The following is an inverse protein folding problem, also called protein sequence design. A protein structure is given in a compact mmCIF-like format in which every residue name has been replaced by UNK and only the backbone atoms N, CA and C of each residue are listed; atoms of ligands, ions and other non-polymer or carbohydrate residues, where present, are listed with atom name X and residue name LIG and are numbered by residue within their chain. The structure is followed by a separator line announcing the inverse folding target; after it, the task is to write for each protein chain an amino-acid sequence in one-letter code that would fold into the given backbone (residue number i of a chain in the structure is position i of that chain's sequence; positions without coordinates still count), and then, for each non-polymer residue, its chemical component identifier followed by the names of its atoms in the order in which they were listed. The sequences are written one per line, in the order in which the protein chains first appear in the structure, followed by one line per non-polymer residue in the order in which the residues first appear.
data_IF_885916676861
#
_entry.id   IF_885916676861
#
_cell.length_a   1.000
_cell.length_b   1.000
_cell.length_c   1.000
_cell.angle_alpha   90.00
_cell.angle_beta   90.00
_cell.angle_gamma   90.00
#
_symmetry.space_group_name_H-M   'P 1'
#
loop_
_entity.id
_entity.type
_entity.pdbx_description
1 polymer ?
#
# COMPACT_ATOMS: atom_id res chain seq x y z
N UNK A 1 56.93 -1.80 -6.56
CA UNK A 1 57.48 -2.70 -6.02
C UNK A 1 56.68 -3.74 -6.47
N UNK A 2 56.95 -4.69 -8.00
CA UNK A 2 56.87 -6.04 -8.32
C UNK A 2 56.81 -7.09 -7.24
N UNK A 3 55.74 -7.64 -7.35
CA UNK A 3 56.09 -9.42 -7.02
C UNK A 3 54.89 -10.40 -7.66
N UNK A 4 55.67 -10.80 -9.32
CA UNK A 4 55.30 -12.27 -9.16
C UNK A 4 55.14 -13.48 -8.31
N UNK A 5 54.57 -14.18 -8.43
CA UNK A 5 55.00 -15.48 -8.43
C UNK A 5 53.84 -16.50 -7.78
N UNK A 6 52.99 -17.56 -8.40
CA UNK A 6 53.24 -18.78 -9.51
C UNK A 6 53.89 -19.73 -8.42
N UNK A 7 52.40 -20.53 -8.29
CA UNK A 7 52.71 -22.16 -8.39
C UNK A 7 51.41 -22.85 -8.88
N UNK A 8 52.27 -23.82 -10.44
CA UNK A 8 51.64 -24.84 -10.71
C UNK A 8 52.32 -25.91 -10.71
N UNK A 9 51.90 -27.12 -10.05
CA UNK A 9 52.82 -28.39 -10.81
C UNK A 9 51.58 -29.49 -10.42
N UNK A 10 51.36 -30.14 -11.48
CA UNK A 10 51.57 -31.19 -12.56
C UNK A 10 51.07 -32.43 -11.83
N UNK A 11 50.46 -33.07 -12.09
CA UNK A 11 50.22 -35.29 -12.39
C UNK A 11 51.45 -35.67 -12.53
N UNK A 12 51.17 -36.75 -11.74
CA UNK A 12 52.29 -37.97 -12.36
C UNK A 12 52.40 -39.07 -11.48
N UNK A 13 52.11 -40.24 -11.51
CA UNK A 13 52.09 -41.24 -10.68
C UNK A 13 53.35 -42.23 -10.61
N UNK A 14 53.64 -42.77 -9.59
CA UNK A 14 54.65 -43.64 -9.49
C UNK A 14 53.74 -44.96 -8.86
N UNK A 15 53.68 -46.13 -9.28
CA UNK A 15 52.79 -47.27 -9.10
C UNK A 15 54.35 -48.17 -8.58
N UNK A 16 53.80 -48.71 -7.39
CA UNK A 16 54.52 -50.15 -6.70
C UNK A 16 55.39 -50.56 -6.15
N UNK A 17 55.57 -50.96 -5.21
CA UNK A 17 56.77 -52.03 -4.63
C UNK A 17 56.76 -52.83 -3.23
N UNK A 18 56.00 -53.73 -3.08
CA UNK A 18 56.08 -55.00 -1.70
C UNK A 18 57.22 -54.99 -0.50
N UNK A 19 56.89 -55.24 0.64
CA UNK A 19 57.29 -55.69 1.46
C UNK A 19 56.29 -56.37 2.60
N UNK A 20 56.51 -57.88 2.71
CA UNK A 20 55.90 -59.19 2.66
C UNK A 20 55.52 -59.57 4.31
N UNK A 21 54.40 -60.31 4.30
CA UNK A 21 53.33 -60.52 5.40
C UNK A 21 54.05 -61.48 6.78
N UNK A 22 53.34 -60.70 8.12
CA UNK A 22 53.98 -61.36 9.53
C UNK A 22 52.60 -61.14 9.91
N UNK A 23 51.82 -62.48 9.67
CA UNK A 23 50.62 -62.80 9.84
C UNK A 23 50.69 -62.97 11.77
N UNK A 24 50.06 -61.83 12.56
CA UNK A 24 49.21 -62.18 14.29
C UNK A 24 47.93 -62.44 13.78
N UNK A 25 47.42 -63.64 14.95
CA UNK A 25 46.10 -63.86 15.02
C UNK A 25 45.63 -63.26 15.90
N UNK A 26 44.17 -62.55 15.69
CA UNK A 26 43.21 -61.81 16.47
C UNK A 26 41.86 -62.64 16.63
N UNK A 27 41.58 -62.73 17.68
CA UNK A 27 40.27 -63.26 18.01
C UNK A 27 38.84 -62.83 17.01
N UNK A 28 38.02 -63.88 17.14
CA UNK A 28 36.68 -63.23 15.93
C UNK A 28 35.69 -62.17 16.58
N UNK A 29 35.83 -60.87 15.79
CA UNK A 29 34.65 -60.01 16.10
C UNK A 29 33.01 -60.18 15.99
N UNK A 30 32.67 -60.12 16.94
CA UNK A 30 30.79 -59.97 16.83
C UNK A 30 30.60 -59.74 15.35
N UNK A 31 29.39 -59.95 14.58
CA UNK A 31 29.04 -59.29 13.47
C UNK A 31 28.30 -57.85 13.95
N UNK A 32 28.74 -57.05 13.77
CA UNK A 32 27.71 -55.62 13.99
C UNK A 32 26.44 -55.38 12.80
N UNK A 33 25.53 -55.46 13.34
CA UNK A 33 24.16 -54.86 12.48
C UNK A 33 24.53 -53.68 11.42
N UNK A 34 24.00 -53.82 10.46
CA UNK A 34 23.80 -52.89 9.31
C UNK A 34 23.59 -51.41 10.14
N UNK A 35 23.94 -50.39 10.13
CA UNK A 35 23.38 -49.36 10.61
C UNK A 35 21.30 -49.64 9.95
N UNK A 36 20.40 -48.69 10.10
CA UNK A 36 19.23 -48.95 9.92
C UNK A 36 19.04 -47.51 9.09
N UNK A 37 18.21 -47.58 8.38
CA UNK A 37 17.97 -46.45 6.82
C UNK A 37 17.68 -45.47 7.56
N UNK A 38 18.49 -43.95 7.47
CA UNK A 38 18.21 -42.73 7.90
C UNK A 38 16.68 -42.36 7.19
N UNK A 39 15.72 -42.70 7.69
CA UNK A 39 14.53 -42.13 7.32
C UNK A 39 14.53 -40.74 6.70
N UNK A 40 14.70 -40.26 5.36
CA UNK A 40 15.14 -39.40 4.97
C UNK A 40 13.24 -38.57 5.26
N UNK A 41 13.04 -37.48 5.64
CA UNK A 41 11.49 -36.87 5.79
C UNK A 41 10.68 -36.91 4.28
N UNK A 42 9.70 -36.78 4.43
CA UNK A 42 9.38 -36.77 3.14
C UNK A 42 9.03 -35.33 2.83
N UNK A 43 9.50 -34.71 1.69
CA UNK A 43 9.32 -33.61 1.13
C UNK A 43 8.53 -33.42 0.96
N UNK A 44 7.86 -31.94 1.71
CA UNK A 44 6.33 -31.55 1.21
C UNK A 44 5.80 -31.50 0.10
N UNK A 45 4.55 -31.74 -0.32
CA UNK A 45 4.67 -31.64 -1.79
C UNK A 45 4.30 -29.69 -2.34
N UNK A 46 4.47 -29.28 -3.04
CA UNK A 46 4.39 -27.66 -3.35
C UNK A 46 3.04 -26.86 -2.89
N UNK A 47 2.17 -27.56 -3.30
CA UNK A 47 0.73 -27.35 -2.87
C UNK A 47 0.81 -27.25 -0.99
N UNK A 48 1.23 -28.20 -0.55
CA UNK A 48 1.28 -28.08 0.86
C UNK A 48 2.31 -26.87 1.65
N UNK A 49 2.91 -26.56 0.67
CA UNK A 49 3.89 -25.39 1.13
C UNK A 49 3.29 -24.06 0.80
N UNK A 50 2.23 -24.02 0.14
CA UNK A 50 1.87 -22.65 -0.75
C UNK A 50 0.76 -22.28 0.22
N UNK A 51 0.21 -23.86 0.69
CA UNK A 51 -1.35 -23.24 1.72
C UNK A 51 -0.84 -22.64 3.31
N UNK A 52 0.51 -23.37 3.26
CA UNK A 52 1.23 -22.74 4.47
C UNK A 52 2.00 -21.32 5.02
N UNK A 53 2.29 -20.89 3.83
CA UNK A 53 2.70 -19.95 3.13
C UNK A 53 1.79 -18.85 3.37
N UNK A 54 0.38 -19.42 2.83
CA UNK A 54 -0.98 -18.45 2.46
C UNK A 54 -1.66 -18.39 4.02
N UNK A 55 -1.39 -19.66 4.81
CA UNK A 55 -2.12 -19.30 6.06
C UNK A 55 -1.36 -18.01 6.76
N UNK A 56 -0.06 -18.12 6.47
CA UNK A 56 0.95 -16.95 7.71
C UNK A 56 0.58 -15.73 7.22
N UNK A 57 0.92 -15.32 5.94
CA UNK A 57 0.24 -14.08 5.51
C UNK A 57 -0.89 -13.68 5.51
N UNK A 58 -2.39 -14.63 5.49
CA UNK A 58 -3.32 -14.50 5.56
C UNK A 58 -4.05 -13.79 7.36
N UNK A 59 -2.87 -15.00 8.24
CA UNK A 59 -2.66 -13.96 9.48
C UNK A 59 -2.32 -13.22 9.46
N UNK A 60 -0.75 -12.59 9.28
CA UNK A 60 -0.33 -11.63 9.73
C UNK A 60 -0.98 -10.43 9.01
N UNK A 61 -1.38 -10.18 7.49
CA UNK A 61 -2.46 -9.66 7.05
C UNK A 61 -3.62 -8.63 8.21
N UNK A 62 -4.26 -10.04 8.90
CA UNK A 62 -5.45 -10.14 9.26
C UNK A 62 -5.03 -8.97 11.60
N UNK A 63 -4.15 -9.36 11.96
CA UNK A 63 -3.33 -9.01 13.15
C UNK A 63 -2.43 -7.98 12.80
N UNK A 64 -1.64 -7.87 11.81
CA UNK A 64 -0.66 -6.92 11.76
C UNK A 64 0.45 -6.80 12.55
N UNK A 65 0.44 -8.57 13.26
CA UNK A 65 1.86 -8.84 14.03
C UNK A 65 2.99 -9.26 13.21
N UNK A 66 3.83 -8.09 13.28
CA UNK A 66 5.07 -8.83 12.36
C UNK A 66 6.27 -9.55 12.86
N UNK A 67 5.98 -9.75 14.40
CA UNK A 67 6.91 -10.45 15.19
C UNK A 67 6.90 -11.97 15.16
N UNK A 68 5.24 -12.47 15.49
CA UNK A 68 4.60 -13.48 14.96
C UNK A 68 4.84 -13.97 13.43
N UNK A 69 4.95 -13.27 12.52
CA UNK A 69 4.85 -13.57 11.07
C UNK A 69 6.19 -13.95 10.67
N UNK A 70 7.36 -12.96 11.52
CA UNK A 70 8.97 -13.12 10.98
C UNK A 70 9.73 -14.72 11.94
N UNK A 71 8.74 -15.51 12.68
CA UNK A 71 8.79 -16.24 13.48
C UNK A 71 8.58 -17.39 12.66
N UNK A 72 7.34 -17.25 11.92
CA UNK A 72 6.58 -18.62 11.38
C UNK A 72 7.80 -18.36 10.29
N UNK A 73 7.96 -17.33 9.36
CA UNK A 73 8.69 -17.29 8.35
C UNK A 73 9.69 -18.43 8.91
N UNK A 74 10.92 -18.06 9.77
CA UNK A 74 12.37 -18.43 10.28
C UNK A 74 11.48 -19.93 10.54
N UNK A 75 10.45 -20.95 10.68
CA UNK A 75 10.32 -21.90 10.85
C UNK A 75 10.17 -22.63 9.69
N UNK A 76 9.59 -21.88 8.56
CA UNK A 76 9.58 -22.31 7.36
C UNK A 76 11.00 -22.37 6.46
N UNK A 77 11.79 -21.47 6.86
CA UNK A 77 13.08 -21.48 6.53
C UNK A 77 14.00 -22.93 6.06
N UNK A 78 13.46 -23.74 7.33
CA UNK A 78 14.20 -24.94 7.32
C UNK A 78 13.82 -26.06 6.33
N UNK A 79 13.38 -25.56 5.18
CA UNK A 79 12.52 -26.17 4.25
C UNK A 79 13.07 -25.82 2.60
N UNK A 80 14.04 -24.84 2.47
CA UNK A 80 14.20 -24.15 1.43
C UNK A 80 13.14 -23.19 0.27
N UNK A 81 11.77 -22.68 1.25
CA UNK A 81 10.43 -22.62 1.04
C UNK A 81 10.37 -20.90 0.54
N UNK A 82 11.72 -20.23 0.95
CA UNK A 82 11.46 -18.29 0.77
C UNK A 82 10.98 -18.18 -0.64
N UNK A 83 11.35 -18.45 -1.11
CA UNK A 83 11.10 -17.89 -2.69
C UNK A 83 9.44 -18.31 -3.05
N UNK A 84 8.64 -19.37 -2.49
CA UNK A 84 7.58 -19.53 -2.38
C UNK A 84 6.78 -18.80 -1.76
N UNK A 85 7.32 -18.32 -0.27
CA UNK A 85 6.60 -17.88 0.31
C UNK A 85 6.45 -15.88 -0.11
N UNK A 86 7.44 -15.64 -0.98
CA UNK A 86 7.15 -13.92 -1.65
C UNK A 86 6.43 -14.16 -2.70
N UNK A 87 6.68 -15.39 -3.41
CA UNK A 87 5.62 -15.35 -4.97
C UNK A 87 3.75 -15.31 -4.36
N UNK A 88 3.89 -16.21 -2.95
CA UNK A 88 2.30 -16.01 -2.79
C UNK A 88 2.00 -15.03 -2.04
N UNK A 89 3.02 -14.26 -1.53
CA UNK A 89 2.84 -13.33 -0.60
C UNK A 89 2.31 -12.18 -1.92
N UNK A 90 2.95 -12.16 -3.14
CA UNK A 90 2.76 -11.15 -4.25
C UNK A 90 1.73 -11.28 -4.68
N UNK A 91 1.56 -12.49 -4.92
CA UNK A 91 0.24 -12.83 -6.02
C UNK A 91 -1.05 -12.49 -4.71
N UNK A 92 -1.16 -13.13 -3.66
CA UNK A 92 -2.30 -13.17 -2.93
C UNK A 92 -2.50 -11.72 -1.92
N UNK A 93 -1.55 -10.45 -2.69
CA UNK A 93 -1.36 -9.07 -2.01
C UNK A 93 -1.64 -7.97 -3.39
N UNK A 94 -1.21 -8.51 -4.40
CA UNK A 94 -0.69 -7.76 -5.71
C UNK A 94 -2.09 -6.39 -6.25
N UNK A 95 -3.13 -7.15 -6.17
CA UNK A 95 -4.76 -6.83 -6.37
C UNK A 95 -5.61 -6.41 -4.84
N UNK A 96 -4.92 -5.85 -3.89
CA UNK A 96 -5.65 -5.91 -2.93
C UNK A 96 -5.35 -4.48 -2.66
N UNK A 97 -5.36 -3.73 -1.28
CA UNK A 97 -5.21 -2.62 -0.41
C UNK A 97 -4.21 -1.93 -1.07
N UNK A 98 -3.82 -0.29 -0.90
CA UNK A 98 -2.34 0.18 -1.05
C UNK A 98 -1.78 -0.36 0.36
N UNK A 99 -2.63 -0.62 1.34
CA UNK A 99 -2.20 -0.75 2.85
C UNK A 99 -1.94 -2.22 2.96
N UNK A 100 -2.83 -3.03 1.91
CA UNK A 100 -1.83 -4.66 2.45
C UNK A 100 -0.49 -4.56 1.71
N UNK A 101 -0.67 -3.85 0.58
CA UNK A 101 0.42 -3.87 -0.42
C UNK A 101 1.97 -3.51 0.67
N UNK A 102 1.37 -2.04 0.97
CA UNK A 102 2.87 -2.02 1.96
C UNK A 102 2.49 -2.72 3.00
N UNK A 103 2.13 -3.28 4.18
CA UNK A 103 1.65 -4.23 5.27
C UNK A 103 3.43 -5.53 4.74
N UNK A 104 2.92 -5.89 2.87
CA UNK A 104 3.67 -7.05 2.86
C UNK A 104 5.27 -7.08 2.24
N UNK A 105 5.30 -5.55 1.66
CA UNK A 105 6.70 -5.35 1.46
C UNK A 105 7.29 -4.97 2.74
N UNK A 106 6.60 -3.73 3.88
CA UNK A 106 6.94 -3.80 4.83
C UNK A 106 7.66 -5.56 5.73
N UNK A 107 7.14 -6.18 5.50
CA UNK A 107 7.33 -7.60 5.92
C UNK A 107 8.50 -8.19 5.37
N UNK A 108 8.51 -8.31 3.52
CA UNK A 108 9.75 -8.62 3.37
C UNK A 108 10.47 -7.77 3.48
N UNK A 109 11.06 -6.45 4.18
CA UNK A 109 12.12 -5.96 3.89
C UNK A 109 12.52 -6.18 5.38
N UNK A 110 11.58 -6.23 6.20
CA UNK A 110 11.89 -6.58 7.95
C UNK A 110 12.65 -8.06 7.54
N UNK A 111 12.06 -9.28 6.80
CA UNK A 111 12.81 -10.75 6.43
C UNK A 111 14.08 -10.46 5.98
N UNK A 112 14.59 -9.46 4.94
CA UNK A 112 15.91 -9.47 4.56
C UNK A 112 16.59 -8.73 5.21
N UNK A 113 16.25 -7.16 6.26
CA UNK A 113 17.05 -6.93 6.83
C UNK A 113 17.57 -7.70 8.23
N UNK A 114 16.70 -8.49 8.63
CA UNK A 114 17.02 -9.56 9.55
C UNK A 114 17.84 -10.71 9.19
N UNK A 115 17.99 -11.22 7.73
CA UNK A 115 18.93 -12.40 7.28
C UNK A 115 18.01 -13.58 6.83
N UNK A 116 16.53 -13.91 7.25
CA UNK A 116 16.09 -14.76 7.47
C UNK A 116 15.65 -14.70 5.90
N UNK A 117 15.58 -13.77 5.14
CA UNK A 117 15.37 -13.94 3.37
C UNK A 117 16.32 -13.68 2.56
N UNK A 118 16.90 -14.38 2.01
CA UNK A 118 17.96 -13.88 1.55
C UNK A 118 17.80 -13.17 0.30
N UNK A 119 18.63 -12.11 -0.51
CA UNK A 119 17.71 -11.17 -1.64
C UNK A 119 17.71 -12.20 -3.15
N UNK A 120 18.39 -13.30 -2.87
CA UNK A 120 18.15 -14.18 -4.51
C UNK A 120 16.89 -14.99 -4.42
N UNK A 121 16.14 -15.28 -2.98
CA UNK A 121 15.04 -15.55 -2.40
C UNK A 121 13.96 -14.71 -3.00
N UNK A 122 14.23 -13.76 -2.67
CA UNK A 122 12.99 -12.27 -2.83
C UNK A 122 13.25 -12.04 -4.62
N UNK A 123 14.32 -11.86 -4.36
CA UNK A 123 15.14 -11.93 -6.28
C UNK A 123 13.36 -12.92 -7.20
N UNK A 124 14.01 -13.83 -6.70
CA UNK A 124 13.67 -15.44 -7.41
C UNK A 124 11.79 -15.43 -6.97
N UNK A 125 11.05 -14.75 -5.96
CA UNK A 125 10.12 -14.78 -5.50
C UNK A 125 9.12 -13.54 -6.36
N UNK A 126 9.69 -13.14 -6.83
CA UNK A 126 9.38 -11.98 -8.02
C UNK A 126 9.39 -12.04 -9.69
N UNK A 127 10.30 -12.99 -9.90
CA UNK A 127 10.50 -13.29 -10.83
C UNK A 127 9.48 -14.03 -11.59
N UNK A 128 8.21 -14.74 -11.91
CA UNK A 128 7.19 -15.23 -12.21
C UNK A 128 5.99 -14.25 -12.65
N UNK A 129 5.92 -13.15 -11.60
CA UNK A 129 4.68 -12.39 -11.07
C UNK A 129 5.64 -11.27 -12.33
N UNK A 130 6.77 -10.85 -12.31
CA UNK A 130 7.16 -9.99 -13.33
C UNK A 130 7.75 -10.25 -14.85
N UNK A 131 7.83 -11.57 -15.20
CA UNK A 131 7.39 -12.05 -16.23
C UNK A 131 5.94 -12.41 -16.89
N UNK A 132 5.04 -11.92 -16.18
CA UNK A 132 3.59 -12.17 -16.58
C UNK A 132 3.15 -10.75 -16.45
N UNK A 133 3.63 -9.60 -15.76
CA UNK A 133 3.22 -8.13 -15.71
C UNK A 133 2.55 -7.44 -16.99
N UNK A 134 3.55 -7.58 -17.53
CA UNK A 134 2.95 -6.74 -19.11
C UNK A 134 1.43 -7.36 -19.58
N UNK A 135 1.53 -8.85 -19.61
CA UNK A 135 0.32 -9.38 -19.95
C UNK A 135 -1.05 -8.72 -18.68
N UNK A 136 -1.19 -8.93 -17.86
CA UNK A 136 -1.32 -8.63 -16.53
C UNK A 136 -1.73 -7.49 -16.08
N UNK A 137 -0.99 -6.36 -17.10
CA UNK A 137 -1.46 -4.76 -16.85
C UNK A 137 -2.73 -4.32 -18.04
N UNK A 138 -2.78 -5.75 -18.66
CA UNK A 138 -4.17 -5.79 -19.77
C UNK A 138 -5.61 -5.75 -19.01
N UNK A 139 -5.31 -6.39 -17.82
CA UNK A 139 -6.56 -6.86 -16.70
C UNK A 139 -6.20 -5.66 -15.68
N UNK A 140 -5.25 -5.13 -14.99
CA UNK A 140 -4.82 -4.19 -13.86
C UNK A 140 -4.05 -3.33 -14.62
N UNK A 141 -4.63 -1.99 -14.88
CA UNK A 141 -4.17 -0.98 -15.33
C UNK A 141 -3.00 -0.81 -14.70
N UNK A 142 -3.17 -0.74 -13.14
CA UNK A 142 -2.40 -0.08 -12.34
C UNK A 142 -0.89 -0.96 -11.95
N UNK A 143 -1.04 -2.44 -12.47
CA UNK A 143 0.24 -3.36 -12.21
C UNK A 143 1.41 -3.06 -11.79
N UNK A 144 2.04 -2.16 -12.76
CA UNK A 144 3.55 -1.29 -12.21
C UNK A 144 3.41 -0.31 -11.09
N UNK A 145 2.26 0.04 -10.79
CA UNK A 145 2.15 0.94 -9.48
C UNK A 145 2.43 -0.32 -8.33
N UNK A 146 1.53 -1.10 -8.32
CA UNK A 146 1.51 -2.50 -7.52
C UNK A 146 2.29 -2.98 -6.84
N UNK A 147 2.91 -3.58 -8.38
CA UNK A 147 4.44 -3.79 -7.89
C UNK A 147 5.47 -2.93 -7.20
N UNK A 148 5.43 -1.62 -7.67
CA UNK A 148 6.40 -0.52 -6.82
C UNK A 148 5.97 -0.32 -5.33
N UNK A 149 4.49 -0.50 -4.80
CA UNK A 149 4.46 -0.72 -3.87
C UNK A 149 5.35 -1.81 -2.64
N UNK A 150 5.08 -2.32 -3.41
CA UNK A 150 5.42 -3.96 -2.73
C UNK A 150 6.77 -4.15 -2.52
N UNK A 151 7.73 -3.30 -3.23
CA UNK A 151 9.33 -3.14 -3.54
C UNK A 151 9.94 -2.39 -3.03
N UNK A 152 9.11 -1.11 -3.03
CA UNK A 152 9.90 0.50 -2.59
C UNK A 152 10.46 0.15 -1.23
N UNK A 153 9.46 -0.57 -0.02
CA UNK A 153 9.98 -0.54 0.86
C UNK A 153 11.18 -1.62 1.51
N UNK A 154 12.27 -2.14 0.00
CA UNK A 154 13.10 -2.58 0.17
C UNK A 154 14.34 -1.82 -0.36
N UNK A 155 14.24 -0.53 -0.40
CA UNK A 155 14.94 0.45 -0.84
C UNK A 155 15.50 1.20 0.95
N UNK A 156 14.07 0.84 1.93
CA UNK A 156 14.92 1.53 3.30
C UNK A 156 16.11 0.74 4.18
N UNK A 157 16.57 1.53 4.79
CA UNK A 157 18.04 0.84 5.81
C UNK A 157 18.07 -0.40 6.34
N UNK A 158 19.10 -1.10 5.73
CA UNK A 158 19.18 -2.41 6.36
C UNK A 158 18.67 -3.36 4.68
N UNK A 159 17.64 -2.72 3.80
CA UNK A 159 17.36 -3.74 2.86
C UNK A 159 18.61 -3.95 1.45
N UNK A 160 17.93 -3.84 0.33
CA UNK A 160 18.97 -3.73 -1.11
C UNK A 160 18.87 -2.15 -1.55
N UNK A 161 20.25 -2.18 -1.94
CA UNK A 161 21.01 -0.98 -2.70
C UNK A 161 19.61 -0.90 -4.13
N UNK A 162 19.56 0.66 -4.28
CA UNK A 162 19.56 0.42 -5.39
C UNK A 162 19.80 -0.07 -6.96
N UNK A 163 20.95 0.03 -6.71
CA UNK A 163 21.93 -0.10 -8.34
C UNK A 163 21.02 -1.87 -8.49
N UNK A 164 21.14 -2.31 -7.47
CA UNK A 164 20.94 -3.90 -7.21
C UNK A 164 19.23 -4.29 -7.06
N UNK A 165 18.54 -3.43 -6.91
CA UNK A 165 17.43 -3.61 -6.94
C UNK A 165 16.89 -3.76 -8.65
N UNK A 166 17.33 -2.51 -9.17
CA UNK A 166 16.67 -1.87 -10.61
C UNK A 166 17.37 -2.97 -11.31
N UNK A 167 18.82 -3.37 -11.14
CA UNK A 167 19.14 -4.66 -12.16
C UNK A 167 18.63 -5.85 -12.33
N UNK A 168 18.31 -6.33 -11.22
CA UNK A 168 17.65 -7.20 -10.61
C UNK A 168 16.10 -7.53 -11.41
N UNK A 169 14.99 -6.61 -11.26
CA UNK A 169 13.95 -6.19 -11.77
C UNK A 169 14.33 -6.32 -13.26
N UNK A 170 15.18 -5.73 -13.36
CA UNK A 170 14.89 -4.98 -15.13
C UNK A 170 15.07 -6.60 -15.83
N UNK A 171 15.86 -7.44 -15.18
CA UNK A 171 16.22 -8.99 -16.28
C UNK A 171 15.16 -9.47 -16.92
N UNK A 172 13.63 -9.34 -16.31
CA UNK A 172 12.52 -9.92 -17.35
C UNK A 172 11.66 -8.92 -17.88
N UNK A 173 11.97 -7.80 -17.38
CA UNK A 173 10.93 -6.52 -17.96
C UNK A 173 12.29 -6.14 -19.58
N UNK A 174 13.15 -6.15 -19.50
CA UNK A 174 13.67 -5.44 -20.67
C UNK A 174 13.76 -5.95 -22.17
N UNK A 175 12.81 -7.67 -22.41
CA UNK A 175 12.66 -7.87 -23.04
C UNK A 175 11.34 -7.80 -23.78
N UNK A 176 10.70 -7.26 -22.70
CA UNK A 176 9.05 -6.35 -23.25
C UNK A 176 9.01 -4.75 -23.20
N UNK A 177 10.51 -4.33 -22.57
CA UNK A 177 10.16 -2.64 -23.00
C UNK A 177 9.57 -1.72 -21.89
N UNK A 178 9.73 -2.99 -20.47
CA UNK A 178 8.69 -2.33 -19.38
C UNK A 178 9.58 -2.10 -18.00
N UNK A 179 11.10 -2.26 -18.30
CA UNK A 179 11.67 -2.14 -17.19
C UNK A 179 11.53 -0.35 -16.49
N UNK A 180 11.78 0.39 -17.80
CA UNK A 180 11.96 1.94 -17.39
C UNK A 180 10.49 2.03 -16.68
N UNK A 181 9.10 1.58 -16.96
CA UNK A 181 7.71 1.91 -16.46
C UNK A 181 7.88 1.64 -14.81
N UNK A 182 8.34 0.34 -14.47
CA UNK A 182 8.45 -0.17 -13.44
C UNK A 182 9.47 0.61 -12.54
N UNK A 183 10.79 1.31 -12.96
CA UNK A 183 11.92 1.85 -12.28
C UNK A 183 10.89 3.63 -12.20
N UNK A 184 10.00 4.04 -12.64
CA UNK A 184 9.47 5.48 -12.70
C UNK A 184 8.51 5.28 -11.83
N UNK A 185 7.80 4.28 -11.43
CA UNK A 185 6.96 4.04 -10.64
C UNK A 185 7.65 3.87 -8.69
N UNK A 186 8.74 3.22 -9.17
CA UNK A 186 9.66 3.35 -7.55
C UNK A 186 10.21 4.54 -7.63
N UNK A 187 10.34 5.44 -8.07
CA UNK A 187 10.99 6.50 -7.84
C UNK A 187 10.26 7.37 -7.49
N UNK A 188 9.07 7.49 -8.13
CA UNK A 188 7.66 8.44 -8.17
C UNK A 188 7.41 8.26 -6.85
N UNK A 189 7.09 6.87 -6.05
CA UNK A 189 7.11 6.71 -4.66
C UNK A 189 7.85 6.93 -3.67
N UNK A 190 9.21 6.77 -4.35
CA UNK A 190 10.76 7.84 -3.41
C UNK A 190 10.44 9.23 -3.52
N UNK A 191 9.62 9.74 -4.07
CA UNK A 191 9.61 11.14 -4.33
C UNK A 191 8.53 11.60 -3.53
N UNK A 192 7.28 10.63 -3.01
CA UNK A 192 6.72 11.08 -2.15
C UNK A 192 6.96 10.39 -0.70
N UNK A 193 8.03 9.84 -0.19
CA UNK A 193 8.62 9.39 0.77
C UNK A 193 9.33 10.71 1.26
N UNK A 194 10.56 11.05 0.20
CA UNK A 194 11.20 12.13 0.60
C UNK A 194 11.42 13.04 -0.71
N UNK A 195 12.32 14.18 -0.32
CA UNK A 195 12.13 14.93 -1.75
C UNK A 195 13.29 15.03 -2.57
N UNK A 196 12.58 14.98 -4.00
CA UNK A 196 13.24 15.31 -5.03
C UNK A 196 14.77 15.02 -5.25
N UNK A 197 15.45 15.84 -4.44
CA UNK A 197 16.76 16.05 -4.25
C UNK A 197 17.18 15.02 -3.58
N UNK A 198 16.50 14.21 -2.79
CA UNK A 198 17.44 13.08 -2.21
C UNK A 198 17.20 11.75 -3.18
N UNK A 199 16.17 11.82 -3.65
CA UNK A 199 16.02 10.55 -4.96
C UNK A 199 16.69 10.71 -5.83
N UNK A 200 16.78 12.54 -6.42
CA UNK A 200 18.01 12.42 -7.54
C UNK A 200 19.37 12.53 -7.11
N UNK A 201 19.70 12.06 -5.86
CA UNK A 201 21.02 11.78 -5.23
C UNK A 201 21.20 10.14 -5.63
N UNK A 202 20.01 9.74 -4.60
CA UNK A 202 20.61 8.17 -4.80
C UNK A 202 20.35 7.47 -6.49
N UNK A 203 19.53 8.03 -6.98
CA UNK A 203 19.11 7.52 -8.60
C UNK A 203 21.04 7.89 -9.48
N UNK A 204 21.74 9.04 -9.00
CA UNK A 204 22.94 9.54 -9.53
C UNK A 204 23.99 7.96 -8.60
N UNK A 205 24.08 8.18 -7.39
CA UNK A 205 25.00 7.20 -7.10
C UNK A 205 24.66 5.81 -7.33
N UNK A 206 23.40 5.31 -7.99
CA UNK A 206 23.67 3.83 -8.57
C UNK A 206 24.62 4.06 -9.88
N UNK A 207 24.98 5.37 -10.80
CA UNK A 207 25.64 4.77 -11.66
C UNK A 207 24.77 4.45 -13.08
N UNK A 208 23.56 4.32 -13.13
CA UNK A 208 22.86 3.86 -13.99
C UNK A 208 22.16 5.09 -15.03
N UNK A 209 22.26 4.55 -16.57
CA UNK A 209 21.21 5.05 -17.35
C UNK A 209 20.12 4.71 -17.32
N UNK A 210 19.04 5.71 -18.04
CA UNK A 210 18.25 5.79 -18.32
C UNK A 210 17.73 4.81 -19.72
N UNK A 211 18.99 5.37 -20.57
CA UNK A 211 18.73 4.88 -21.97
C UNK A 211 18.95 3.30 -22.13
N UNK A 212 19.70 3.10 -20.42
CA UNK A 212 19.70 1.08 -20.50
C UNK A 212 18.19 0.12 -20.53
N UNK A 213 16.86 1.11 -20.20
CA UNK A 213 16.00 0.48 -19.64
C UNK A 213 14.72 1.30 -19.94
N UNK A 214 15.08 1.93 -21.52
CA UNK A 214 14.11 2.48 -22.18
C UNK A 214 14.34 1.33 -23.55
N UNK A 215 13.07 1.20 -24.41
CA UNK A 215 13.00 1.03 -25.53
C UNK A 215 14.30 1.73 -26.67
N UNK A 216 14.69 0.87 -27.59
CA UNK A 216 15.45 1.72 -28.63
C UNK A 216 14.90 2.56 -29.36
N UNK A 217 15.66 4.31 -29.54
CA UNK A 217 14.93 5.19 -29.69
C UNK A 217 14.14 5.80 -29.13
N UNK A 218 13.64 5.50 -27.75
CA UNK A 218 12.75 6.81 -26.90
C UNK A 218 13.62 7.71 -26.51
N UNK A 219 12.87 8.35 -26.21
CA UNK A 219 13.54 10.04 -25.42
C UNK A 219 12.90 9.61 -24.25
N UNK A 220 14.11 10.18 -23.45
CA UNK A 220 14.13 10.08 -21.94
C UNK A 220 13.19 11.24 -21.17
N UNK A 221 13.27 12.36 -21.71
CA UNK A 221 12.62 13.28 -21.21
C UNK A 221 11.23 13.48 -21.62
N UNK A 222 10.90 12.88 -22.89
CA UNK A 222 9.62 12.66 -22.93
C UNK A 222 8.87 11.41 -22.29
N UNK A 223 9.54 10.20 -22.42
CA UNK A 223 8.99 9.05 -21.35
C UNK A 223 8.62 9.82 -19.88
N UNK A 224 9.68 10.30 -19.40
CA UNK A 224 9.87 10.80 -17.67
C UNK A 224 8.41 11.84 -18.11
N UNK A 225 8.17 12.92 -18.71
CA UNK A 225 7.10 13.96 -18.51
C UNK A 225 5.72 12.87 -18.44
N UNK A 226 5.86 11.93 -19.58
CA UNK A 226 4.69 10.87 -20.00
C UNK A 226 4.44 10.44 -18.41
N UNK A 227 5.02 9.76 -17.32
CA UNK A 227 5.35 8.88 -16.50
C UNK A 227 4.60 9.82 -15.30
N UNK A 228 4.96 11.01 -14.97
CA UNK A 228 4.74 12.13 -14.34
C UNK A 228 3.56 12.41 -14.55
N UNK A 229 3.12 12.14 -15.86
CA UNK A 229 1.32 12.53 -16.03
C UNK A 229 0.59 11.44 -15.92
N UNK A 230 0.96 10.66 -15.96
CA UNK A 230 0.47 9.36 -15.95
C UNK A 230 0.14 8.98 -14.10
N UNK A 231 1.21 9.20 -13.62
CA UNK A 231 1.47 9.27 -12.35
C UNK A 231 0.08 10.29 -11.51
N UNK A 232 0.30 11.36 -11.89
CA UNK A 232 -0.72 12.93 -11.24
C UNK A 232 -1.85 12.59 -12.39
N UNK A 233 -2.49 11.56 -12.41
CA UNK A 233 -4.40 11.57 -12.62
C UNK A 233 -4.82 11.51 -11.52
N UNK A 234 -4.56 12.98 -11.20
CA UNK A 234 -5.82 13.02 -10.25
C UNK A 234 -7.09 13.26 -10.86
N UNK A 235 -7.95 12.38 -9.94
CA UNK A 235 -9.16 12.71 -10.38
C UNK A 235 -10.04 14.20 -10.38
N UNK A 236 -10.50 14.89 -11.31
CA UNK A 236 -10.85 16.40 -11.34
C UNK A 236 -12.05 16.25 -10.31
N UNK A 237 -12.35 17.31 -9.56
CA UNK A 237 -13.61 17.43 -8.69
C UNK A 237 -14.53 17.34 -9.54
N UNK A 238 -15.09 17.02 -10.23
CA UNK A 238 -16.00 16.67 -11.41
C UNK A 238 -16.79 15.01 -11.33
N UNK A 239 -15.13 14.37 -11.55
CA UNK A 239 -15.02 12.70 -11.57
C UNK A 239 -14.97 12.50 -10.11
N UNK A 240 -14.43 12.85 -8.76
CA UNK A 240 -14.69 12.89 -7.59
C UNK A 240 -16.11 12.58 -6.83
N UNK A 241 -17.02 13.65 -7.69
CA UNK A 241 -18.05 13.63 -7.07
C UNK A 241 -18.91 12.42 -7.53
N UNK A 242 -18.69 12.14 -8.94
CA UNK A 242 -19.37 11.30 -9.74
C UNK A 242 -18.97 9.84 -9.55
N UNK A 243 -17.99 9.27 -9.03
CA UNK A 243 -17.60 7.83 -8.88
C UNK A 243 -17.70 7.90 -7.01
N UNK A 244 -17.44 9.03 -6.42
CA UNK A 244 -18.02 9.01 -5.20
C UNK A 244 -20.08 8.57 -4.56
N UNK A 245 -20.32 9.08 -5.57
CA UNK A 245 -21.81 9.57 -5.35
C UNK A 245 -22.28 8.00 -6.02
N UNK A 246 -21.82 7.63 -7.00
CA UNK A 246 -21.90 5.95 -7.83
C UNK A 246 -21.65 5.04 -6.59
N UNK A 247 -20.75 5.40 -5.83
CA UNK A 247 -20.27 4.12 -4.98
C UNK A 247 -21.47 4.02 -4.09
N UNK A 248 -21.51 5.60 -3.38
CA UNK A 248 -22.43 5.84 -1.85
C UNK A 248 -23.86 5.25 -2.37
N UNK A 249 -24.17 6.35 -3.46
CA UNK A 249 -26.11 6.39 -3.74
C UNK A 249 -26.52 5.24 -4.45
N UNK A 250 -25.80 4.91 -5.46
CA UNK A 250 -26.31 3.70 -6.41
C UNK A 250 -25.74 2.43 -6.14
N UNK A 251 -24.71 2.01 -6.27
CA UNK A 251 -23.91 0.85 -5.53
C UNK A 251 -24.42 0.41 -4.49
N UNK A 252 -24.75 1.54 -3.31
CA UNK A 252 -24.60 1.28 -1.89
C UNK A 252 -24.12 0.57 -1.11
N UNK A 253 -21.98 0.66 -1.44
CA UNK A 253 -21.26 -0.08 -1.09
C UNK A 253 -20.97 0.41 -0.01
N UNK A 254 -20.66 -0.74 0.88
CA UNK A 254 -20.39 -1.11 2.34
C UNK A 254 -18.82 -0.15 3.05
N UNK A 255 -18.68 0.35 4.04
CA UNK A 255 -17.49 1.13 4.26
C UNK A 255 -16.35 0.42 3.76
N UNK A 256 -16.36 -1.14 4.26
CA UNK A 256 -14.94 -1.72 3.44
C UNK A 256 -14.88 -1.23 2.15
N UNK A 257 -15.65 -1.34 0.98
CA UNK A 257 -15.66 -1.47 -0.23
C UNK A 257 -15.50 0.27 -0.45
N UNK A 258 -15.71 1.32 0.59
CA UNK A 258 -15.23 2.31 0.06
C UNK A 258 -14.33 2.91 0.57
N UNK A 259 -13.32 2.58 1.22
CA UNK A 259 -11.92 2.46 1.86
C UNK A 259 -10.60 1.82 0.87
N UNK A 260 -11.43 1.02 0.21
CA UNK A 260 -10.76 0.16 -0.52
C UNK A 260 -10.66 0.87 -2.33
N UNK A 261 -11.81 1.56 -2.38
CA UNK A 261 -12.27 2.97 -3.35
C UNK A 261 -10.96 3.99 -3.47
N UNK A 262 -11.39 4.72 -2.03
CA UNK A 262 -10.83 5.34 -1.90
C UNK A 262 -9.10 5.43 -1.78
N UNK A 263 -8.82 4.24 -1.11
CA UNK A 263 -7.50 4.05 -0.93
C UNK A 263 -6.47 3.41 -2.66
N UNK A 264 -7.19 2.52 -3.18
CA UNK A 264 -6.79 2.85 -4.63
C UNK A 264 -6.89 3.56 -5.80
N UNK A 265 -7.85 5.09 -5.55
CA UNK A 265 -8.11 5.79 -6.25
C UNK A 265 -7.42 7.18 -5.95
N UNK A 266 -7.09 7.11 -4.82
CA UNK A 266 -6.36 8.63 -4.06
C UNK A 266 -5.00 8.02 -3.41
N UNK A 267 -4.23 9.63 -3.49
CA UNK A 267 -3.45 9.44 -2.40
C UNK A 267 -3.09 9.76 -1.14
N UNK A 268 -2.19 9.52 -0.54
CA UNK A 268 -2.50 10.57 0.94
C UNK A 268 -2.99 11.68 0.87
N UNK A 269 -2.10 12.56 -0.19
CA UNK A 269 -2.27 14.23 -0.23
C UNK A 269 -3.82 14.60 -0.90
N UNK A 270 -4.74 13.70 -1.08
CA UNK A 270 -5.42 13.93 -2.25
C UNK A 270 -6.41 13.02 -1.40
N UNK A 271 -6.10 12.09 -0.30
CA UNK A 271 -7.54 11.96 0.81
C UNK A 271 -7.54 13.26 1.73
N UNK A 272 -6.64 13.64 1.77
CA UNK A 272 -6.70 15.38 2.74
C UNK A 272 -7.54 16.24 2.27
N UNK A 273 -7.17 16.28 0.96
CA UNK A 273 -7.71 17.61 0.24
C UNK A 273 -9.22 17.75 0.39
N UNK A 274 -9.14 19.10 0.12
CA UNK A 274 -10.93 19.85 0.48
C UNK A 274 -11.55 19.73 -0.71
N UNK A 275 -10.88 19.01 -2.13
CA UNK A 275 -12.09 18.51 -3.09
C UNK A 275 -12.59 17.25 -2.79
N UNK A 276 -11.62 16.07 -2.28
CA UNK A 276 -12.26 14.96 -1.77
C UNK A 276 -13.10 15.02 -0.38
N UNK A 277 -12.90 15.73 0.48
CA UNK A 277 -13.75 16.11 1.88
C UNK A 277 -15.27 16.52 1.53
N UNK A 278 -15.39 17.32 0.07
CA UNK A 278 -16.46 18.01 -0.53
C UNK A 278 -17.03 16.95 -0.47
N UNK A 279 -16.70 16.35 -1.67
CA UNK A 279 -17.19 15.11 -2.78
C UNK A 279 -18.22 14.14 -2.03
N UNK A 280 -16.99 13.52 -0.96
CA UNK A 280 -17.54 12.80 0.15
C UNK A 280 -18.63 12.95 0.93
N UNK A 281 -18.85 14.47 1.63
CA UNK A 281 -19.87 15.02 2.22
C UNK A 281 -21.08 14.99 1.07
N UNK A 282 -20.58 15.41 0.34
CA UNK A 282 -21.66 15.56 -0.98
C UNK A 282 -22.68 14.32 -1.14
N UNK A 283 -22.14 13.06 -1.03
CA UNK A 283 -22.75 11.71 -1.81
C UNK A 283 -23.14 11.42 -0.22
N UNK A 284 -22.64 11.81 0.97
CA UNK A 284 -23.38 10.69 1.96
C UNK A 284 -24.66 11.60 2.19
N UNK A 285 -24.84 12.92 2.52
CA UNK A 285 -25.83 13.84 2.30
C UNK A 285 -26.53 13.63 1.54
N UNK A 286 -26.79 13.23 0.28
CA UNK A 286 -27.30 13.16 -1.01
C UNK A 286 -27.98 11.78 -0.54
N UNK A 287 -27.10 10.52 -0.54
CA UNK A 287 -27.74 9.26 0.14
C UNK A 287 -28.38 9.59 1.11
N UNK A 288 -28.75 10.14 2.02
CA UNK A 288 -29.45 10.52 3.34
C UNK A 288 -30.29 11.36 2.86
N UNK A 289 -30.99 12.13 1.86
CA UNK A 289 -31.84 12.93 1.51
C UNK A 289 -33.30 11.75 0.87
N UNK A 290 -34.27 11.89 1.49
CA UNK A 290 -35.42 10.83 1.34
C UNK A 290 -36.35 11.54 0.96
N UNK A 291 -37.39 11.47 0.32
CA UNK A 291 -38.98 12.08 -0.18
C UNK A 291 -38.93 13.48 -0.31
N UNK A 292 -39.90 14.39 0.03
CA UNK A 292 -39.93 15.58 0.38
C UNK A 292 -38.64 16.12 1.10
N UNK A 293 -37.92 15.88 0.83
CA UNK A 293 -36.60 16.81 1.49
C UNK A 293 -36.35 16.67 3.19
N UNK A 294 -36.59 15.22 3.57
CA UNK A 294 -36.25 14.93 5.15
C UNK A 294 -34.64 14.15 4.54
N UNK A 295 -34.24 13.97 6.29
CA UNK A 295 -32.44 13.38 6.49
C UNK A 295 -33.21 11.90 7.02
N UNK A 296 -32.95 10.92 6.81
CA UNK A 296 -32.33 9.85 7.10
C UNK A 296 -31.37 9.42 7.64
N UNK A 297 -31.94 9.86 9.06
CA UNK A 297 -30.28 9.73 10.15
C UNK A 297 -29.54 8.00 10.35
N UNK A 298 -30.21 7.43 9.84
CA UNK A 298 -29.95 6.21 10.24
C UNK A 298 -28.41 6.14 9.22
N UNK A 299 -29.27 6.35 7.78
CA UNK A 299 -28.01 6.80 6.67
C UNK A 299 -26.82 7.55 7.15
N UNK A 300 -26.90 8.59 7.85
CA UNK A 300 -25.63 9.49 8.33
C UNK A 300 -24.96 8.65 9.05
N UNK A 301 -25.59 8.07 10.63
CA UNK A 301 -24.80 7.27 11.44
C UNK A 301 -24.34 6.01 10.91
N UNK A 302 -24.80 5.25 9.65
CA UNK A 302 -24.18 4.36 9.05
C UNK A 302 -22.87 4.80 8.27
N UNK A 303 -22.76 6.10 7.75
CA UNK A 303 -21.37 6.56 7.14
C UNK A 303 -20.65 7.34 7.75
N UNK A 304 -20.80 7.72 10.10
CA UNK A 304 -20.01 7.99 10.68
C UNK A 304 -18.73 7.63 10.30
N UNK A 305 -18.71 6.19 10.71
CA UNK A 305 -16.85 5.67 10.61
C UNK A 305 -16.30 6.01 9.22
N UNK A 306 -16.80 6.34 8.04
CA UNK A 306 -16.25 6.78 7.42
C UNK A 306 -15.50 8.45 7.22
N UNK A 307 -16.94 9.09 7.68
CA UNK A 307 -16.65 10.60 7.58
C UNK A 307 -15.29 10.98 9.20
N UNK A 308 -15.50 10.27 9.46
CA UNK A 308 -14.36 10.46 11.28
C UNK A 308 -13.23 10.03 10.76
N UNK A 309 -13.01 9.14 9.52
CA UNK A 309 -11.82 8.54 9.40
C UNK A 309 -11.07 9.80 8.23
N UNK A 310 -11.65 10.14 7.88
CA UNK A 310 -11.08 11.08 6.61
C UNK A 310 -11.18 12.89 7.39
N UNK A 311 -11.82 13.41 7.81
CA UNK A 311 -12.21 14.27 8.89
C UNK A 311 -11.07 14.51 10.13
N UNK A 312 -11.02 13.48 10.63
CA UNK A 312 -9.60 12.92 11.55
C UNK A 312 -9.61 14.36 12.74
N UNK A 313 -11.06 14.52 13.00
CA UNK A 313 -11.49 15.37 14.17
C UNK A 313 -10.45 17.23 13.93
N UNK A 314 -10.10 17.26 12.56
CA UNK A 314 -9.40 18.48 12.15
C UNK A 314 -10.44 19.44 11.71
N UNK A 315 -10.41 20.81 12.39
CA UNK A 315 -11.56 21.85 11.95
C UNK A 315 -11.56 22.40 10.76
N UNK A 316 -10.04 22.22 10.22
CA UNK A 316 -10.44 22.82 8.79
C UNK A 316 -11.09 21.88 7.68
N UNK A 317 -10.79 20.30 8.20
CA UNK A 317 -11.62 19.45 7.20
C UNK A 317 -13.01 19.68 7.23
N UNK A 318 -13.46 19.49 8.83
CA UNK A 318 -14.93 19.87 9.09
C UNK A 318 -15.18 20.80 8.58
N UNK A 319 -14.95 22.11 8.41
CA UNK A 319 -15.26 23.39 8.16
C UNK A 319 -15.63 23.19 6.32
N UNK A 320 -14.38 22.74 5.43
CA UNK A 320 -15.29 21.81 4.23
C UNK A 320 -16.41 21.04 4.15
N UNK A 321 -16.54 20.16 4.93
CA UNK A 321 -17.77 19.58 5.27
C UNK A 321 -18.95 20.01 4.70
N UNK A 322 -18.55 21.12 5.76
CA UNK A 322 -19.90 21.75 6.69
C UNK A 322 -19.96 23.10 4.70
N UNK A 323 -19.24 23.66 4.39
CA UNK A 323 -19.53 24.30 3.03
C UNK A 323 -19.96 23.48 2.00
N UNK A 324 -19.61 22.09 1.70
CA UNK A 324 -20.16 21.35 0.84
C UNK A 324 -21.16 20.90 1.07
N UNK A 325 -21.63 20.78 2.43
CA UNK A 325 -23.50 20.74 3.00
C UNK A 325 -24.32 21.81 2.91
N UNK A 326 -23.18 22.91 3.09
CA UNK A 326 -24.71 24.42 2.52
C UNK A 326 -24.64 24.45 1.09
N UNK A 327 -23.32 24.46 0.38
CA UNK A 327 -23.87 24.30 -1.29
C UNK A 327 -24.46 23.34 -1.86
N UNK A 328 -24.96 22.00 -1.38
CA UNK A 328 -25.73 20.87 -1.68
C UNK A 328 -26.95 21.45 -1.52
N UNK A 329 -27.34 21.99 0.24
CA UNK A 329 -28.69 22.11 0.57
C UNK A 329 -29.05 23.89 -0.70
N UNK A 330 -28.18 24.51 -0.88
CA UNK A 330 -28.30 25.49 -1.57
C UNK A 330 -29.08 25.09 -3.21
N UNK A 331 -28.28 24.46 -3.81
CA UNK A 331 -28.87 23.51 -5.29
C UNK A 331 -29.64 23.07 -5.05
N UNK A 332 -30.50 22.99 -4.07
CA UNK A 332 -31.89 22.15 -3.40
C UNK A 332 -32.78 23.40 -3.23
N UNK A 333 -32.73 24.83 -3.78
CA UNK A 333 -33.27 25.73 -3.49
C UNK A 333 -33.50 26.14 -1.54
N UNK A 334 -33.09 25.24 -1.09
CA UNK A 334 -32.93 25.71 0.94
C UNK A 334 -34.29 25.37 1.32
N UNK A 335 -34.46 23.88 0.88
CA UNK A 335 -36.12 23.66 1.79
C UNK A 335 -35.73 23.54 3.16
N UNK A 336 -36.66 24.02 3.93
CA UNK A 336 -36.99 24.19 5.33
C UNK A 336 -36.15 23.41 6.31
N UNK A 337 -35.67 23.74 7.36
CA UNK A 337 -35.52 22.47 8.24
C UNK A 337 -34.35 21.86 7.77
N UNK A 338 -34.24 21.39 6.51
CA UNK A 338 -33.40 20.56 6.01
C UNK A 338 -31.49 20.63 6.48
N UNK A 339 -31.32 21.62 6.39
CA UNK A 339 -29.81 22.19 6.76
C UNK A 339 -29.77 21.65 8.22
N UNK A 340 -31.17 22.43 9.25
CA UNK A 340 -30.75 22.03 10.62
C UNK A 340 -31.10 20.74 11.02
N UNK A 341 -31.55 19.80 10.53
CA UNK A 341 -31.58 18.31 10.91
C UNK A 341 -30.53 17.32 10.11
N UNK A 342 -29.09 18.03 9.37
CA UNK A 342 -27.90 17.60 9.15
C UNK A 342 -26.82 18.18 10.41
N UNK A 343 -27.43 19.62 10.62
CA UNK A 343 -26.00 19.94 11.57
C UNK A 343 -26.33 19.21 12.73
N UNK A 344 -28.06 18.98 13.76
CA UNK A 344 -28.05 18.26 14.82
C UNK A 344 -27.15 16.72 14.41
N UNK A 345 -28.00 15.76 13.51
CA UNK A 345 -27.53 14.53 13.40
C UNK A 345 -25.57 15.00 13.12
N UNK A 346 -25.40 15.92 12.95
CA UNK A 346 -23.58 15.60 12.93
C UNK A 346 -22.84 16.05 13.69
N UNK A 347 -23.44 17.34 14.54
CA UNK A 347 -23.03 17.20 16.29
C UNK A 347 -23.51 16.07 17.18
N UNK A 348 -24.49 15.59 16.89
CA UNK A 348 -24.77 14.29 17.75
C UNK A 348 -23.64 13.58 17.59
N UNK A 349 -23.27 13.08 16.59
CA UNK A 349 -22.35 11.81 16.26
C UNK A 349 -21.02 12.20 15.97
N UNK A 350 -20.62 13.54 16.70
CA UNK A 350 -19.43 13.69 17.18
C UNK A 350 -18.81 13.62 15.66
N UNK A 351 -18.93 14.13 14.79
CA UNK A 351 -18.56 14.36 13.17
C UNK A 351 -17.45 15.89 12.89
N UNK A 352 -18.83 16.63 13.85
CA UNK A 352 -18.10 18.20 13.21
C UNK A 352 -18.55 18.82 14.88
N UNK A 353 -17.44 19.49 15.11
CA UNK A 353 -16.75 20.26 16.16
C UNK A 353 -17.50 21.16 16.32
N UNK A 354 -17.87 22.02 17.78
CA UNK A 354 -18.51 23.20 18.27
C UNK A 354 -17.33 24.37 17.29
N UNK A 355 -15.96 24.38 17.46
CA UNK A 355 -15.33 24.97 16.74
C UNK A 355 -15.56 25.05 15.23
N UNK A 356 -15.97 23.88 14.44
CA UNK A 356 -16.03 23.98 13.19
C UNK A 356 -17.55 24.55 12.59
N UNK A 357 -18.35 24.19 13.37
CA UNK A 357 -19.71 25.25 13.47
C UNK A 357 -19.83 26.66 13.81
N UNK A 358 -18.96 27.31 14.59
CA UNK A 358 -18.74 28.96 15.24
C UNK A 358 -17.46 29.34 13.55
N UNK A 359 -16.86 28.47 13.21
CA UNK A 359 -15.80 28.78 11.90
C UNK A 359 -16.43 29.12 10.85
N UNK A 360 -17.22 28.08 10.58
CA UNK A 360 -18.71 28.01 9.46
C UNK A 360 -19.79 28.88 9.62
N UNK A 361 -19.99 29.13 10.80
CA UNK A 361 -21.14 30.76 11.04
C UNK A 361 -20.31 32.19 11.28
N UNK A 362 -19.23 32.08 11.29
CA UNK A 362 -18.23 33.55 11.36
C UNK A 362 -17.78 33.48 10.22
N UNK A 363 -17.68 32.84 8.60
CA UNK A 363 -16.68 32.79 7.72
C UNK A 363 -17.18 33.80 7.20
N UNK A 364 -16.39 34.31 6.41
CA UNK A 364 -16.39 35.42 5.24
C UNK A 364 -15.70 35.20 4.26
N UNK A 365 -15.61 33.82 3.35
CA UNK A 365 -14.95 33.63 2.72
C UNK A 365 -15.91 33.76 1.59
N UNK A 366 -15.27 34.50 0.27
CA UNK A 366 -16.11 35.04 -0.49
C UNK A 366 -16.77 33.76 -1.20
N UNK A 367 -15.85 32.51 -1.72
CA UNK A 367 -16.54 31.67 -2.39
C UNK A 367 -17.58 31.02 -1.66
N UNK A 368 -17.76 31.02 -0.24
CA UNK A 368 -18.92 30.59 0.31
C UNK A 368 -19.91 31.11 1.04
N UNK A 369 -20.02 32.39 0.15
CA UNK A 369 -21.15 33.50 0.69
C UNK A 369 -22.58 32.83 0.00
N UNK A 370 -22.02 32.16 -1.24
CA UNK A 370 -23.59 31.85 -1.57
C UNK A 370 -24.99 31.07 -0.95
N UNK A 371 -26.18 31.18 -0.81
CA UNK A 371 -27.00 31.38 -0.11
C UNK A 371 -26.71 31.12 1.47
N UNK A 372 -25.71 31.68 1.90
CA UNK A 372 -25.15 31.56 3.59
C UNK A 372 -25.92 32.51 4.46
N UNK A 373 -26.70 33.82 3.58
CA UNK A 373 -27.20 34.20 4.43
C UNK A 373 -28.69 33.98 5.07
N UNK A 374 -29.09 32.57 3.98
CA UNK A 374 -30.74 32.23 3.77
C UNK A 374 -30.04 30.67 5.13
N UNK A 375 -28.97 29.77 4.54
CA UNK A 375 -28.26 28.84 5.63
C UNK A 375 -28.47 29.44 7.13
N UNK A 376 -27.51 30.63 7.38
CA UNK A 376 -27.48 31.30 8.58
C UNK A 376 -28.95 31.28 9.57
N UNK A 377 -29.99 31.70 8.63
CA UNK A 377 -31.59 31.99 8.85
C UNK A 377 -32.05 30.64 9.81
N UNK A 378 -31.57 29.51 8.89
CA UNK A 378 -32.47 28.49 9.00
C UNK A 378 -31.40 27.97 10.34
N UNK A 379 -30.40 27.66 10.45
CA UNK A 379 -29.46 27.10 11.76
C UNK A 379 -29.78 28.16 12.84
N UNK A 380 -29.99 29.74 12.76
CA UNK A 380 -29.96 30.22 13.59
C UNK A 380 -30.67 29.53 15.41
N UNK A 381 -31.64 29.04 15.75
CA UNK A 381 -31.55 28.37 16.74
C UNK A 381 -31.00 27.35 17.51
N UNK A 382 -29.77 26.73 16.19
CA UNK A 382 -29.03 25.55 16.57
C UNK A 382 -27.72 26.22 17.25
N UNK A 383 -27.29 27.42 16.71
CA UNK A 383 -26.57 27.98 17.46
C UNK A 383 -26.53 28.90 18.45
N UNK A 384 -28.17 29.29 18.99
CA UNK A 384 -28.54 29.46 19.92
C UNK A 384 -28.50 28.66 21.40
N UNK A 385 -28.80 27.32 20.87
CA UNK A 385 -28.82 26.39 22.19
C UNK A 385 -27.22 26.04 22.16
N UNK A 386 -26.42 25.69 21.16
CA UNK A 386 -25.13 25.84 21.61
C UNK A 386 -24.67 26.86 22.50
N UNK A 387 -24.40 27.63 22.28
CA UNK A 387 -24.16 28.94 23.10
C UNK A 387 -24.72 28.47 24.78
N UNK A 388 -26.27 28.26 25.07
CA UNK A 388 -26.61 28.08 26.23
C UNK A 388 -25.88 27.15 26.53
N UNK A 389 -25.74 25.63 25.96
CA UNK A 389 -25.16 24.85 26.56
C UNK A 389 -23.60 24.63 26.97
N UNK A 390 -22.83 25.79 26.23
CA UNK A 390 -21.76 25.89 26.20
C UNK A 390 -21.39 26.79 28.16
N UNK A 391 -22.60 27.75 28.41
CA UNK A 391 -22.42 28.77 29.11
C UNK A 391 -22.64 28.01 30.28
N UNK A 392 -23.62 26.92 30.10
CA UNK A 392 -24.19 25.53 31.30
C UNK A 392 -23.10 25.10 31.86
N UNK A 393 -21.86 24.81 30.99
CA UNK A 393 -20.86 23.54 31.06
C UNK A 393 -19.35 24.42 32.15
N UNK A 394 -19.65 25.41 31.53
CA UNK A 394 -18.51 26.49 32.37
C UNK A 394 -18.73 27.01 33.72
N UNK A 395 -19.83 26.97 33.97
CA UNK A 395 -20.58 27.09 35.24
C UNK A 395 -20.52 26.32 36.17
N UNK A 396 -19.68 25.09 36.00
CA UNK A 396 -20.04 23.37 36.94
C UNK A 396 -18.79 23.44 36.63
#
# INVERSE_FOLDING_TARGET
VDLQSSWVFVEGRISDFRFPNAVFLLPPAKPEAPPAPVQEKPSLSEEEVERKCKSIIDEFLHINDFKEAMQCVEELSAQSLLPVFVRVGVESTLERSQITRDHMGQLLHQLVQSGKLSKQDFFKGFSDTLEMADDMAIDIPHIWLYLAELVTPMLKEGGISMRELIQEFSKPLLPVGRAGVLLAEILHLLCKQMSHKKVGALWRETGLSWKDYLPEGEDVHTFLMEQVTLSEKELSAEELNKQLEKLIVEDKANDEQIFDWVEANLDQSQMSSPTFLRALMTAVCKAAIIGDFRVDTAVIKQRVPILLKYLDSDTEKELQALYALQASIVKLDQPPNLLRMFFDCLYDEEVISEDAFYKWESSKDPAEQNGKGVALKSVTAFFTWLREAEEESEDN
#
